data_IF_059006314603
#
_entry.id   IF_059006314603
#
_cell.length_a   1.000
_cell.length_b   1.000
_cell.length_c   1.000
_cell.angle_alpha   90.00
_cell.angle_beta   90.00
_cell.angle_gamma   90.00
#
_symmetry.space_group_name_H-M   'P 1'
#
loop_
_entity.id
_entity.type
_entity.pdbx_description
1 polymer ?
#
# COMPACT_ATOMS: atom_id res chain seq x y z
N UNK A 1 7.77 -26.61 18.09
CA UNK A 1 7.91 -25.00 17.01
C UNK A 1 8.50 -25.30 15.74
N UNK A 2 7.94 -25.22 14.93
CA UNK A 2 8.25 -25.08 13.26
C UNK A 2 8.22 -24.23 13.26
N UNK A 3 8.81 -23.29 12.67
CA UNK A 3 9.32 -22.04 12.11
C UNK A 3 9.36 -22.64 10.49
N UNK A 4 8.28 -22.86 9.97
CA UNK A 4 8.01 -23.62 8.42
C UNK A 4 8.35 -22.47 7.68
N UNK A 5 9.95 -22.97 6.38
CA UNK A 5 10.52 -22.10 5.88
C UNK A 5 9.29 -21.78 4.21
N UNK A 6 8.18 -22.75 4.47
CA UNK A 6 7.59 -22.57 3.44
C UNK A 6 6.26 -21.44 3.99
N UNK A 7 6.38 -21.20 5.20
CA UNK A 7 5.51 -19.52 4.98
C UNK A 7 7.05 -18.61 4.77
N UNK A 8 7.45 -18.73 4.76
CA UNK A 8 9.09 -17.34 4.17
C UNK A 8 9.09 -17.30 3.05
N UNK A 9 8.95 -18.72 2.27
CA UNK A 9 8.79 -19.01 0.78
C UNK A 9 7.31 -18.57 -0.12
N UNK A 10 6.08 -18.35 0.59
CA UNK A 10 4.87 -17.66 0.46
C UNK A 10 5.16 -15.90 0.37
N UNK A 11 5.99 -15.54 0.39
CA UNK A 11 6.68 -14.24 0.18
C UNK A 11 7.30 -13.92 -0.86
N UNK A 12 7.23 -14.99 -2.14
CA UNK A 12 7.05 -14.41 -3.35
C UNK A 12 5.50 -13.85 -3.58
N UNK A 13 5.57 -13.04 -3.62
CA UNK A 13 4.51 -11.85 -3.42
C UNK A 13 4.91 -11.10 -5.07
N UNK A 14 3.94 -11.64 -6.07
CA UNK A 14 4.28 -11.24 -7.71
C UNK A 14 4.06 -9.41 -7.05
N UNK A 15 5.51 -9.13 -6.93
CA UNK A 15 4.94 -7.66 -7.28
C UNK A 15 4.85 -7.08 -8.24
N UNK A 16 3.47 -6.17 -8.59
CA UNK A 16 2.82 -5.43 -9.50
C UNK A 16 3.64 -3.46 -9.57
N UNK A 17 3.79 -3.86 -10.86
CA UNK A 17 4.42 -2.38 -11.15
C UNK A 17 3.80 -1.73 -12.26
N UNK A 18 3.02 -0.73 -11.37
CA UNK A 18 2.12 0.41 -12.24
C UNK A 18 3.00 1.33 -12.07
N UNK A 19 2.74 1.92 -13.62
CA UNK A 19 3.24 3.27 -13.92
C UNK A 19 2.29 4.48 -14.60
N UNK A 20 2.71 5.71 -13.83
CA UNK A 20 2.18 6.98 -14.54
C UNK A 20 0.38 6.68 -14.20
N UNK A 21 0.59 6.26 -12.48
CA UNK A 21 -1.02 6.28 -11.84
C UNK A 21 -1.30 7.58 -11.32
N UNK A 22 -2.56 7.73 -11.65
CA UNK A 22 -3.04 9.52 -11.15
C UNK A 22 -3.61 9.06 -9.65
N UNK A 23 -3.47 9.61 -9.01
CA UNK A 23 -4.19 9.42 -7.51
C UNK A 23 -4.99 10.78 -6.91
N UNK A 24 -6.26 9.83 -6.64
CA UNK A 24 -7.45 10.40 -6.53
C UNK A 24 -7.48 10.70 -5.43
N UNK A 25 -7.17 10.72 -4.34
CA UNK A 25 -7.13 11.05 -2.94
C UNK A 25 -6.08 10.55 -2.07
N UNK A 26 -5.17 11.19 -1.15
CA UNK A 26 -4.41 10.67 -0.13
C UNK A 26 -4.53 11.10 1.54
N UNK A 27 -4.68 10.44 2.22
CA UNK A 27 -5.37 10.24 3.59
C UNK A 27 -3.60 9.49 4.38
N UNK A 28 -3.65 10.45 5.27
CA UNK A 28 -2.36 9.89 6.23
C UNK A 28 -2.93 9.74 7.70
N UNK A 29 -2.87 8.69 8.05
CA UNK A 29 -3.13 8.93 10.33
C UNK A 29 -2.23 8.34 10.76
N UNK A 30 -1.57 8.95 11.80
CA UNK A 30 -0.68 8.52 13.32
C UNK A 30 -1.18 6.97 13.03
N UNK A 31 -0.07 6.21 13.75
CA UNK A 31 -0.37 4.56 14.07
C UNK A 31 0.68 4.54 15.12
N UNK A 32 0.73 5.00 16.23
CA UNK A 32 2.01 4.64 16.91
C UNK A 32 3.47 5.75 16.42
N UNK A 33 4.18 5.19 15.98
CA UNK A 33 5.57 6.15 15.61
C UNK A 33 5.61 5.84 13.91
N UNK A 34 4.45 5.68 13.41
CA UNK A 34 4.41 5.35 12.14
C UNK A 34 3.06 6.27 11.40
N UNK A 35 3.37 7.08 10.26
CA UNK A 35 2.15 7.59 9.55
C UNK A 35 2.08 6.45 8.12
N UNK A 36 0.55 5.38 8.54
CA UNK A 36 0.29 5.05 7.50
C UNK A 36 -0.79 5.47 6.37
N UNK A 37 -0.05 6.18 5.86
CA UNK A 37 -0.34 6.38 4.17
C UNK A 37 -1.22 5.56 3.44
N UNK A 38 -2.68 6.44 3.16
CA UNK A 38 -3.79 5.74 2.21
C UNK A 38 -4.02 6.19 0.77
N UNK A 39 -3.86 5.82 -0.05
CA UNK A 39 -3.97 6.28 -1.12
C UNK A 39 -4.96 6.11 -2.28
N UNK A 40 -6.21 6.13 -2.84
CA UNK A 40 -6.72 6.38 -3.96
C UNK A 40 -6.64 6.60 -4.93
N UNK A 41 -6.03 5.42 -6.24
CA UNK A 41 -5.79 5.63 -7.24
C UNK A 41 -7.05 6.09 -8.59
N UNK A 42 -7.02 6.56 -9.56
CA UNK A 42 -8.42 6.60 -10.28
C UNK A 42 -8.43 5.61 -11.45
N UNK A 43 -9.92 5.10 -11.06
CA UNK A 43 -9.99 3.57 -11.93
C UNK A 43 -9.80 2.37 -10.52
N UNK A 44 -9.52 3.03 -9.73
CA UNK A 44 -9.41 1.11 -8.77
C UNK A 44 -10.65 1.86 -7.36
N UNK A 45 -11.14 0.68 -7.33
CA UNK A 45 -12.03 0.45 -6.32
C UNK A 45 -10.99 0.33 -4.77
N UNK A 46 -9.70 -0.40 -4.86
CA UNK A 46 -9.20 -0.48 -3.17
C UNK A 46 -8.14 0.17 -3.24
N UNK A 47 -7.67 0.49 -2.39
CA UNK A 47 -6.39 1.51 -1.24
C UNK A 47 -5.61 0.68 -1.31
N UNK A 48 -4.32 1.58 -1.57
CA UNK A 48 -2.95 1.21 -2.08
C UNK A 48 -1.92 2.21 -0.11
N UNK A 49 -1.73 1.09 0.07
CA UNK A 49 -1.23 1.67 1.82
C UNK A 49 0.07 1.61 1.82
N UNK A 50 0.99 2.37 2.40
CA UNK A 50 2.10 2.50 3.11
C UNK A 50 2.93 2.57 4.27
N UNK A 51 3.75 2.86 4.39
CA UNK A 51 4.18 3.24 6.23
C UNK A 51 5.57 4.25 6.13
N UNK A 52 5.04 5.31 6.68
CA UNK A 52 6.68 6.33 7.01
C UNK A 52 6.75 6.83 8.64
N UNK A 53 7.87 7.04 8.55
CA UNK A 53 7.92 7.32 10.57
C UNK A 53 7.52 8.78 10.03
N UNK A 54 7.36 10.08 9.05
CA UNK A 54 6.89 11.30 8.96
C UNK A 54 5.96 11.05 8.22
N UNK A 55 5.37 12.55 8.28
CA UNK A 55 4.22 12.61 7.86
C UNK A 55 4.68 12.75 6.59
N UNK A 56 4.21 12.81 5.09
CA UNK A 56 4.85 12.63 3.84
C UNK A 56 3.89 14.12 3.49
N UNK A 57 4.29 14.40 2.13
CA UNK A 57 3.97 15.55 0.90
C UNK A 57 2.26 14.74 0.68
N UNK A 58 1.91 15.77 0.64
CA UNK A 58 0.16 15.21 -0.53
C UNK A 58 0.51 14.73 -1.91
N UNK A 59 -0.11 13.45 -1.98
CA UNK A 59 0.09 12.73 -3.42
C UNK A 59 -1.19 13.30 -4.10
N UNK A 60 -2.02 13.88 -3.97
CA UNK A 60 -3.51 13.87 -4.51
C UNK A 60 -3.08 15.08 -5.71
N UNK A 61 -3.82 14.02 -6.68
CA UNK A 61 -3.85 15.26 -8.18
C UNK A 61 -2.58 14.90 -8.74
N UNK A 62 -1.58 14.12 -7.86
CA UNK A 62 0.10 13.85 -8.53
C UNK A 62 -0.45 12.27 -9.78
N UNK A 63 0.78 12.20 -10.65
CA UNK A 63 1.14 11.29 -10.85
C UNK A 63 1.84 10.19 -10.48
N UNK A 64 2.05 9.14 -9.99
CA UNK A 64 3.12 8.00 -9.35
C UNK A 64 3.27 6.29 -10.24
N UNK A 65 4.39 6.46 -9.52
CA UNK A 65 5.22 4.89 -10.48
C UNK A 65 4.54 4.25 -8.78
N UNK A 66 4.37 3.29 -9.06
CA UNK A 66 4.13 1.96 -7.86
C UNK A 66 4.62 0.76 -7.86
N UNK A 67 5.06 0.39 -7.00
CA UNK A 67 5.59 -1.38 -6.66
C UNK A 67 4.51 -1.78 -5.76
N UNK A 68 4.03 -2.60 -6.09
CA UNK A 68 3.17 -3.41 -5.03
C UNK A 68 2.87 -4.68 -4.78
N UNK A 69 1.98 -5.38 -3.87
CA UNK A 69 1.75 -6.15 -3.77
C UNK A 69 0.19 -6.61 -3.24
N UNK A 70 -0.55 -7.94 -3.57
CA UNK A 70 -2.28 -7.65 -2.93
C UNK A 70 -2.07 -8.04 -1.91
N UNK A 71 -3.01 -7.68 -0.50
CA UNK A 71 -2.86 -8.42 0.56
C UNK A 71 -4.66 -8.27 0.79
N UNK A 72 -4.69 -8.83 1.82
CA UNK A 72 -6.48 -8.63 2.75
C UNK A 72 -5.62 -8.30 4.40
N UNK A 73 -6.54 -7.32 4.52
CA UNK A 73 -6.40 -6.70 6.22
C UNK A 73 -8.17 -6.82 6.54
N UNK A 74 -8.13 -7.52 7.82
CA UNK A 74 -9.38 -8.04 8.41
C UNK A 74 -9.48 -6.28 9.31
N UNK A 75 -10.65 -5.92 9.05
CA UNK A 75 -11.04 -4.37 9.49
C UNK A 75 -12.64 -5.02 10.18
N UNK A 76 -12.92 -4.65 11.62
CA UNK A 76 -13.93 -4.75 12.14
C UNK A 76 -14.61 -6.33 11.69
N UNK A 77 -13.67 -7.30 11.57
CA UNK A 77 -14.59 -8.49 11.63
C UNK A 77 -14.44 -9.08 9.63
N UNK A 78 -14.72 -7.77 8.80
CA UNK A 78 -14.40 -7.49 7.17
C UNK A 78 -13.17 -8.10 6.63
N UNK A 79 -13.02 -9.23 5.68
CA UNK A 79 -11.99 -9.04 4.87
C UNK A 79 -11.73 -7.67 3.78
N UNK A 80 -11.19 -6.90 3.90
CA UNK A 80 -10.79 -6.07 2.95
C UNK A 80 -9.38 -6.03 2.10
N UNK A 81 -9.56 -6.06 1.13
CA UNK A 81 -8.34 -6.12 0.07
C UNK A 81 -7.79 -4.88 0.01
N UNK A 82 -6.52 -4.73 -0.19
CA UNK A 82 -5.79 -3.97 -0.19
C UNK A 82 -4.37 -4.27 -0.99
N UNK A 83 -3.65 -2.72 -1.39
CA UNK A 83 -2.37 -2.92 -1.74
C UNK A 83 -1.22 -2.03 -1.26
N UNK A 84 -0.29 -3.04 -0.83
CA UNK A 84 0.76 -2.79 -0.39
C UNK A 84 2.08 -2.42 -0.32
N UNK A 85 2.03 -1.31 -0.43
CA UNK A 85 3.07 -0.54 -1.46
C UNK A 85 4.42 -0.90 -0.58
N UNK A 86 5.51 -1.38 -1.70
CA UNK A 86 7.15 -1.33 -1.77
C UNK A 86 7.41 0.32 -1.77
N UNK A 87 7.18 0.48 -3.11
CA UNK A 87 7.91 1.54 -3.13
C UNK A 87 7.10 2.40 -4.28
N UNK A 88 7.08 3.60 -4.00
CA UNK A 88 6.51 4.71 -4.67
C UNK A 88 7.25 5.86 -5.14
N UNK A 89 7.04 6.13 -6.16
CA UNK A 89 8.03 7.69 -6.91
C UNK A 89 7.04 8.44 -7.57
N UNK A 90 7.23 10.12 -7.14
CA UNK A 90 6.37 11.12 -8.09
C UNK A 90 6.76 10.87 -9.10
N UNK A 91 6.06 11.12 -10.47
CA UNK A 91 6.59 11.36 -11.91
C UNK A 91 7.00 13.01 -12.02
#
# INVERSE_FOLDING_TARGET
>A
MNSDPDKMLKQHQQLIHSENQKVSSHTQRENGDWFVNTLMIEGHSVPFKYKRKKQYRSLQGARINLTYYVSTENVAGFEIEVMNVVRIKRS
#
